data_IF_902169545220
#
_entry.id   IF_902169545220
#
_cell.length_a   1.000
_cell.length_b   1.000
_cell.length_c   1.000
_cell.angle_alpha   90.00
_cell.angle_beta   90.00
_cell.angle_gamma   90.00
#
_symmetry.space_group_name_H-M   'P 1'
#
loop_
_entity.id
_entity.type
_entity.pdbx_description
1 polymer ?
#
# COMPACT_ATOMS: atom_id res chain seq x y z
N UNK A 1 -0.67 -13.99 -2.17
CA UNK A 1 0.28 -13.09 -3.34
C UNK A 1 1.43 -12.23 -3.12
N UNK A 2 1.17 -11.21 -2.40
CA UNK A 2 2.44 -9.91 -2.18
C UNK A 2 3.54 -11.50 -1.83
N UNK A 3 3.56 -11.83 -0.85
CA UNK A 3 5.02 -12.38 -0.38
C UNK A 3 5.45 -13.39 -1.46
N UNK A 4 4.76 -13.79 -2.53
CA UNK A 4 5.24 -14.97 -3.63
C UNK A 4 6.12 -13.64 -5.00
N UNK A 5 5.36 -12.54 -4.81
CA UNK A 5 6.24 -11.52 -5.69
C UNK A 5 7.10 -10.26 -4.80
N UNK A 6 7.56 -10.99 -4.04
CA UNK A 6 8.19 -10.31 -3.05
C UNK A 6 9.66 -9.68 -3.91
N UNK A 7 10.37 -10.27 -4.42
CA UNK A 7 11.33 -10.35 -5.15
C UNK A 7 11.03 -8.98 -5.76
N UNK A 8 10.12 -8.98 -7.04
CA UNK A 8 9.67 -7.74 -7.76
C UNK A 8 9.73 -6.37 -6.93
N UNK A 9 9.32 -6.41 -5.55
CA UNK A 9 8.79 -5.69 -4.92
C UNK A 9 10.55 -4.69 -4.43
N UNK A 10 11.39 -5.87 -3.83
CA UNK A 10 12.41 -5.64 -3.66
C UNK A 10 13.41 -5.10 -4.59
N UNK A 11 13.30 -5.49 -5.34
CA UNK A 11 14.71 -5.21 -6.88
C UNK A 11 13.94 -3.91 -7.95
N UNK A 12 12.80 -3.39 -7.37
CA UNK A 12 12.45 -2.06 -8.28
C UNK A 12 12.66 -1.19 -8.10
N UNK A 13 13.86 -0.32 -8.29
CA UNK A 13 14.41 0.95 -8.10
C UNK A 13 13.09 2.21 -7.85
N UNK A 14 12.71 2.04 -7.12
CA UNK A 14 12.03 3.29 -6.56
C UNK A 14 11.72 3.00 -4.51
N UNK A 15 12.53 4.23 -4.26
CA UNK A 15 12.09 4.10 -3.24
C UNK A 15 10.78 4.44 -2.09
N UNK A 16 9.95 4.71 -2.86
CA UNK A 16 8.35 4.87 -2.59
C UNK A 16 7.47 4.13 -2.76
N UNK A 17 7.39 3.10 -1.51
CA UNK A 17 6.48 1.89 -1.04
C UNK A 17 5.43 2.10 -1.92
N UNK A 18 4.88 2.98 -2.30
CA UNK A 18 3.61 2.94 -2.99
C UNK A 18 3.10 3.06 -4.55
N UNK A 19 4.64 3.63 -4.82
CA UNK A 19 4.89 3.29 -6.21
C UNK A 19 5.75 1.75 -6.37
N UNK A 20 5.94 1.38 -6.06
CA UNK A 20 6.40 0.08 -5.88
C UNK A 20 5.27 -0.91 -6.37
N UNK A 21 4.33 -0.84 -4.95
CA UNK A 21 2.90 -1.55 -5.20
C UNK A 21 2.43 -1.18 -6.56
N UNK A 22 1.81 0.01 -7.26
CA UNK A 22 1.62 0.48 -8.67
C UNK A 22 2.07 -0.02 -9.57
N UNK A 23 3.10 -0.27 -9.26
CA UNK A 23 4.35 -0.82 -10.76
C UNK A 23 3.55 -2.80 -10.58
N UNK A 24 3.74 -3.07 -9.34
CA UNK A 24 3.67 -4.29 -9.45
C UNK A 24 2.10 -5.05 -9.57
N UNK A 25 0.85 -3.76 -9.35
CA UNK A 25 -0.12 -3.84 -10.12
C UNK A 25 -0.76 -3.69 -11.87
N UNK A 26 0.70 -3.10 -12.18
CA UNK A 26 0.69 -2.99 -13.65
C UNK A 26 1.27 -3.74 -14.30
N UNK A 27 1.89 -5.10 -13.16
CA UNK A 27 2.28 -5.84 -14.04
C UNK A 27 1.73 -7.21 -13.55
N UNK A 28 0.83 -7.00 -12.64
CA UNK A 28 -0.78 -8.03 -12.77
C UNK A 28 -0.38 -8.95 -11.36
N UNK A 29 0.59 -8.73 -10.60
CA UNK A 29 1.31 -9.29 -9.86
C UNK A 29 -0.12 -8.84 -8.29
N UNK A 30 -0.18 -8.03 -8.37
CA UNK A 30 -1.33 -7.78 -7.33
C UNK A 30 -3.02 -7.26 -7.83
N UNK A 31 -3.66 -7.68 -7.08
CA UNK A 31 -4.76 -6.76 -7.75
C UNK A 31 -4.90 -5.30 -7.41
N UNK A 32 -5.34 -4.83 -8.77
CA UNK A 32 -5.47 -2.92 -9.02
C UNK A 32 -7.08 -2.46 -8.52
N UNK A 33 -7.65 -3.43 -7.79
CA UNK A 33 -8.97 -3.16 -7.46
C UNK A 33 -9.20 -2.70 -6.39
N UNK A 34 -9.74 -1.68 -5.46
CA UNK A 34 -9.76 -1.34 -4.14
C UNK A 34 -11.45 -0.36 -4.08
N UNK A 35 -11.80 -1.54 -2.83
CA UNK A 35 -12.94 -0.86 -2.19
C UNK A 35 -12.26 0.71 -1.48
N UNK A 36 -13.01 1.71 -2.16
CA UNK A 36 -13.37 2.79 -1.01
C UNK A 36 -14.53 3.29 -1.11
N UNK A 37 -14.36 4.18 0.79
CA UNK A 37 -15.97 5.09 0.43
C UNK A 37 -16.14 6.15 -0.16
N UNK A 38 -17.14 6.71 -0.94
CA UNK A 38 -17.32 8.09 -1.59
C UNK A 38 -16.74 9.10 -0.63
N UNK A 39 -17.19 9.03 0.82
CA UNK A 39 -16.76 9.89 1.53
C UNK A 39 -15.27 9.56 2.16
N UNK A 40 -14.39 10.56 2.12
CA UNK A 40 -13.10 10.00 2.93
C UNK A 40 -12.85 9.90 4.05
N UNK A 41 -12.65 8.92 5.06
CA UNK A 41 -12.83 9.03 6.34
C UNK A 41 -11.09 8.62 6.95
N UNK A 42 -10.04 9.68 6.04
CA UNK A 42 -8.79 9.97 6.70
C UNK A 42 -8.43 10.92 6.05
N UNK A 43 -7.33 12.02 7.00
CA UNK A 43 -7.27 13.25 6.04
C UNK A 43 -5.30 13.22 5.98
N UNK A 44 -4.89 13.23 4.94
CA UNK A 44 -3.34 13.60 5.00
C UNK A 44 -2.95 15.00 6.16
N UNK A 45 -2.57 15.42 6.89
CA UNK A 45 -2.44 16.26 7.89
C UNK A 45 -0.97 16.79 7.64
N UNK A 46 -0.35 16.01 6.63
CA UNK A 46 0.88 16.84 6.17
C UNK A 46 1.00 17.49 4.96
N UNK A 47 -0.30 17.68 4.64
CA UNK A 47 -0.52 18.42 3.66
C UNK A 47 -0.19 20.22 3.68
N UNK A 48 -0.47 20.54 5.09
CA UNK A 48 -0.56 21.63 5.28
C UNK A 48 0.30 21.99 5.86
N UNK A 49 1.42 22.64 5.50
CA UNK A 49 2.16 23.32 6.72
C UNK A 49 3.59 22.13 6.83
N UNK A 50 3.28 20.98 6.33
CA UNK A 50 4.15 19.71 7.11
C UNK A 50 5.17 20.29 5.43
N UNK A 51 6.25 19.39 5.45
CA UNK A 51 7.41 19.40 4.77
C UNK A 51 7.17 19.45 2.88
N UNK A 52 5.91 18.92 2.52
CA UNK A 52 5.11 19.20 1.02
C UNK A 52 4.36 19.92 0.70
N UNK A 53 5.21 20.73 -0.08
CA UNK A 53 4.21 22.15 -0.62
C UNK A 53 3.38 21.33 -1.36
N UNK A 54 2.33 21.71 -0.80
CA UNK A 54 0.90 21.66 -1.85
C UNK A 54 0.58 22.61 -3.03
N UNK A 55 0.03 22.64 -3.76
CA UNK A 55 -0.99 23.50 -4.46
C UNK A 55 -1.81 24.32 -4.00
N UNK A 56 -1.61 25.84 -4.10
CA UNK A 56 -2.87 26.29 -3.20
C UNK A 56 -4.47 25.94 -3.61
N UNK A 57 -4.49 25.09 -5.09
CA UNK A 57 -5.76 24.75 -5.62
C UNK A 57 -6.20 23.41 -4.33
N UNK A 58 -5.43 22.75 -4.25
CA UNK A 58 -5.32 21.37 -3.09
C UNK A 58 -5.43 21.71 -1.86
N UNK A 59 -4.59 22.24 -1.37
CA UNK A 59 -5.02 23.25 -0.09
C UNK A 59 -6.05 23.18 0.02
N UNK A 60 -7.09 24.15 -0.54
CA UNK A 60 -7.65 24.76 -0.57
C UNK A 60 -9.05 23.58 -0.48
N UNK A 61 -9.43 22.62 -1.49
CA UNK A 61 -9.85 21.12 -1.61
C UNK A 61 -9.84 20.93 -0.18
N UNK A 62 -8.78 20.65 0.61
CA UNK A 62 -8.32 19.67 1.85
C UNK A 62 -9.40 20.83 2.71
N UNK A 63 -9.58 22.08 2.82
CA UNK A 63 -9.72 22.68 4.01
C UNK A 63 -11.49 22.58 3.53
N UNK A 64 -12.07 22.69 2.66
CA UNK A 64 -13.48 22.59 2.15
C UNK A 64 -13.41 21.10 2.59
N UNK A 65 -12.62 20.24 2.94
CA UNK A 65 -13.51 19.04 3.80
C UNK A 65 -13.57 18.88 5.07
N UNK A 66 -13.11 19.90 5.78
CA UNK A 66 -12.77 20.71 6.93
C UNK A 66 -14.51 20.31 7.89
N UNK A 67 -15.24 19.52 7.45
CA UNK A 67 -16.24 18.97 8.40
C UNK A 67 -16.17 17.07 8.74
N UNK A 68 -14.99 16.93 9.26
CA UNK A 68 -15.63 15.57 10.17
C UNK A 68 -17.02 15.91 10.45
N UNK A 69 -18.06 15.65 9.54
CA UNK A 69 -19.73 16.12 10.01
C UNK A 69 -19.67 15.06 11.33
N UNK A 70 -20.88 15.37 12.12
CA UNK A 70 -21.09 14.60 13.54
C UNK A 70 -21.02 13.42 12.60
N UNK A 71 -20.19 11.84 13.31
CA UNK A 71 -20.39 10.94 12.80
C UNK A 71 -21.90 9.85 12.91
N UNK A 72 -22.71 10.29 11.59
CA UNK A 72 -23.99 9.93 11.61
C UNK A 72 -23.72 8.46 10.98
N UNK A 73 -23.60 7.22 11.80
CA UNK A 73 -23.68 6.20 11.53
C UNK A 73 -24.97 5.84 9.86
N UNK A 74 -25.80 6.76 9.65
CA UNK A 74 -26.78 6.93 8.62
C UNK A 74 -26.28 7.27 7.14
N UNK A 75 -26.22 5.99 6.63
CA UNK A 75 -26.45 6.30 5.13
C UNK A 75 -25.97 7.02 4.19
N UNK A 76 -24.89 7.44 3.77
CA UNK A 76 -25.03 7.97 2.00
C UNK A 76 -23.95 7.56 1.57
N UNK A 77 -23.62 6.11 1.34
CA UNK A 77 -22.31 5.90 0.13
C UNK A 77 -22.69 5.25 -0.51
N UNK A 78 -22.93 6.73 -1.41
CA UNK A 78 -23.16 6.27 -3.34
C UNK A 78 -22.08 5.41 -3.47
N UNK A 79 -22.14 4.71 -4.53
CA UNK A 79 -21.14 3.75 -5.43
C UNK A 79 -20.59 5.08 -6.38
N UNK A 80 -19.18 5.53 -5.81
CA UNK A 80 -18.57 6.35 -6.51
C UNK A 80 -17.70 5.48 -6.73
N UNK A 81 -17.15 5.14 -8.05
CA UNK A 81 -16.22 4.41 -8.54
C UNK A 81 -15.24 5.99 -9.38
N UNK A 82 -14.24 5.84 -8.50
CA UNK A 82 -13.16 7.04 -8.58
C UNK A 82 -12.69 6.85 -9.99
N UNK A 83 -12.46 7.68 -10.83
CA UNK A 83 -11.70 7.19 -12.12
C UNK A 83 -10.55 6.87 -11.62
N UNK A 84 -10.03 5.65 -12.30
CA UNK A 84 -8.41 5.66 -12.36
C UNK A 84 -7.51 6.14 -13.05
N UNK A 85 -6.89 6.67 -11.55
CA UNK A 85 -6.36 8.19 -12.26
C UNK A 85 -4.80 8.43 -12.52
N UNK A 86 -3.97 7.22 -12.12
CA UNK A 86 -2.53 6.79 -12.69
C UNK A 86 -2.16 6.09 -13.27
N UNK A 87 -1.59 6.33 -14.35
CA UNK A 87 -0.73 4.99 -15.59
C UNK A 87 0.97 5.12 -14.74
N UNK A 88 1.10 3.87 -13.60
CA UNK A 88 2.66 3.82 -13.18
C UNK A 88 3.35 4.59 -14.36
N UNK A 89 4.46 4.98 -13.40
CA UNK A 89 5.70 5.63 -14.81
C UNK A 89 6.14 4.35 -15.02
N UNK A 90 7.06 4.25 -16.40
CA UNK A 90 7.70 3.24 -16.79
C UNK A 90 9.01 3.01 -16.17
N UNK A 91 8.99 3.53 -15.24
CA UNK A 91 10.97 3.84 -14.50
C UNK A 91 10.68 4.09 -13.30
N UNK A 92 10.70 3.23 -12.21
CA UNK A 92 11.05 4.37 -10.79
C UNK A 92 11.56 5.06 -10.99
N UNK A 93 11.22 6.40 -9.51
CA UNK A 93 11.61 7.19 -9.29
C UNK A 93 13.43 7.46 -8.71
N UNK A 94 14.16 5.92 -8.95
CA UNK A 94 15.25 5.35 -8.48
C UNK A 94 15.24 5.51 -6.58
N UNK A 95 16.78 5.66 -6.45
CA UNK A 95 16.77 5.43 -4.58
C UNK A 95 17.02 4.12 -3.95
N UNK A 96 16.76 3.20 -4.85
CA UNK A 96 16.41 1.73 -4.45
C UNK A 96 17.36 0.67 -4.72
N UNK A 97 18.45 1.35 -6.02
CA UNK A 97 18.96 0.48 -6.36
C UNK A 97 20.14 -0.05 -5.97
N UNK A 98 20.75 0.26 -4.60
CA UNK A 98 21.92 -0.23 -3.64
C UNK A 98 21.50 -1.62 -3.38
N UNK A 99 22.41 -2.26 -3.70
CA UNK A 99 22.30 -3.99 -3.32
C UNK A 99 22.08 -4.55 -1.69
N UNK A 100 22.80 -3.74 -0.47
CA UNK A 100 22.12 -3.81 0.63
C UNK A 100 20.83 -3.56 0.58
N UNK A 101 19.77 -2.64 0.41
CA UNK A 101 18.55 -2.48 0.81
C UNK A 101 17.97 -3.68 -0.29
N UNK A 102 18.14 -4.14 -1.68
CA UNK A 102 17.16 -4.83 -1.48
C UNK A 102 17.73 -6.34 -1.17
N UNK A 103 18.80 -6.24 -0.73
CA UNK A 103 19.34 -7.90 -0.19
C UNK A 103 18.61 -8.05 1.51
N UNK A 104 18.56 -6.77 2.02
CA UNK A 104 17.73 -6.69 3.37
C UNK A 104 16.39 -6.68 3.08
N UNK A 105 15.47 -6.68 2.22
CA UNK A 105 14.11 -6.45 1.84
C UNK A 105 13.93 -8.14 1.45
N UNK A 106 14.55 -8.45 1.10
CA UNK A 106 14.52 -10.00 1.02
C UNK A 106 14.40 -10.46 1.43
N UNK A 107 15.28 -10.60 2.81
CA UNK A 107 15.88 -11.28 3.67
C UNK A 107 14.39 -11.27 5.11
N UNK A 108 13.98 -9.95 5.10
CA UNK A 108 12.63 -10.03 5.94
C UNK A 108 11.86 -10.25 5.21
N UNK A 109 11.46 -10.18 3.68
CA UNK A 109 9.97 -11.07 3.58
C UNK A 109 10.09 -12.72 3.76
N UNK A 110 11.78 -13.29 3.34
CA UNK A 110 11.98 -14.67 3.22
C UNK A 110 11.55 -15.03 4.70
N UNK A 111 12.19 -14.39 5.45
CA UNK A 111 11.75 -14.76 6.97
C UNK A 111 10.04 -14.92 7.38
N UNK A 112 9.74 -13.97 6.58
CA UNK A 112 8.33 -13.88 6.75
C UNK A 112 7.38 -15.15 6.57
N UNK A 113 8.24 -15.68 5.83
CA UNK A 113 7.72 -17.31 4.92
C UNK A 113 7.58 -18.14 5.45
N UNK A 114 8.98 -18.47 6.21
CA UNK A 114 9.36 -19.96 7.04
C UNK A 114 8.42 -19.64 8.93
N UNK A 115 8.13 -18.57 9.00
CA UNK A 115 7.45 -18.39 10.04
C UNK A 115 6.26 -18.88 9.77
N UNK A 116 5.20 -19.06 9.12
CA UNK A 116 4.06 -19.30 8.45
C UNK A 116 3.73 -20.71 8.42
N UNK A 117 5.21 -21.27 8.23
CA UNK A 117 4.88 -23.08 7.63
C UNK A 117 5.13 -23.99 9.26
N UNK A 118 5.78 -23.44 10.50
CA UNK A 118 5.58 -24.59 11.57
C UNK A 118 4.52 -24.51 12.19
N UNK A 119 3.57 -25.21 11.54
CA UNK A 119 2.49 -25.50 12.27
C UNK A 119 2.67 -27.16 12.58
N UNK A 120 3.49 -27.53 13.39
CA UNK A 120 3.87 -29.00 14.01
C UNK A 120 2.62 -29.55 13.99
N UNK A 121 1.98 -30.75 13.32
CA UNK A 121 1.90 -31.57 13.58
C UNK A 121 1.81 -32.87 14.47
N UNK A 122 0.94 -32.57 15.77
CA UNK A 122 1.33 -33.54 17.08
C UNK A 122 1.06 -34.51 16.64
N UNK A 123 1.29 -35.68 16.27
CA UNK A 123 0.46 -36.94 15.93
C UNK A 123 1.27 -37.95 17.33
N UNK A 124 0.31 -37.65 18.60
CA UNK A 124 0.32 -38.47 20.19
C UNK A 124 -0.03 -39.76 19.61
N UNK A 125 1.47 -40.82 19.58
CA UNK A 125 1.54 -42.34 19.71
C UNK A 125 1.38 -42.83 20.99
N UNK A 126 0.51 -43.41 21.18
CA UNK A 126 -0.27 -44.06 22.74
C UNK A 126 0.74 -45.53 22.36
N UNK A 127 1.53 -45.53 23.25
CA UNK A 127 1.73 -46.86 23.76
C UNK A 127 1.07 -47.60 24.95
N UNK A 128 0.50 -48.81 24.90
CA UNK A 128 0.40 -49.59 25.41
C UNK A 128 1.36 -50.52 26.35
#
# INVERSE_FOLDING_TARGET
>A
KFLQHGREYCTFDDYNWDWSLVHMQSKYLLPAHVLVPSVPQAKHIGADGGMHKMSESKRKRMNEMELVHDFHATQIFGLSSPKPTRRPPKKGFGGWSHPVDQQHCLQILLNTTSSSSSTTTTTTTTTT
#
